data_IF_394959897743
#
_entry.id   IF_394959897743
#
_cell.length_a   1.000
_cell.length_b   1.000
_cell.length_c   1.000
_cell.angle_alpha   90.00
_cell.angle_beta   90.00
_cell.angle_gamma   90.00
#
_symmetry.space_group_name_H-M   'P 1'
#
loop_
_entity.id
_entity.type
_entity.pdbx_description
1 polymer ?
#
# COMPACT_ATOMS: atom_id res chain seq x y z
N UNK A 1 -104.88 24.32 -23.69
CA UNK A 1 -104.49 23.07 -24.64
C UNK A 1 -102.72 22.91 -24.98
N UNK A 2 -102.16 21.93 -24.75
CA UNK A 2 -101.30 21.35 -25.08
C UNK A 2 -99.90 22.38 -25.40
N UNK A 3 -98.73 21.81 -24.97
CA UNK A 3 -97.62 22.11 -25.39
C UNK A 3 -96.56 23.26 -25.81
N UNK A 4 -95.45 22.85 -25.64
CA UNK A 4 -94.59 22.23 -25.28
C UNK A 4 -93.33 23.17 -24.95
N UNK A 5 -92.01 22.43 -24.96
CA UNK A 5 -90.52 22.21 -25.64
C UNK A 5 -89.46 22.47 -23.84
N UNK A 6 -89.09 21.02 -23.46
CA UNK A 6 -87.74 20.98 -22.73
C UNK A 6 -86.67 21.83 -23.50
N UNK A 7 -85.52 22.21 -22.72
CA UNK A 7 -84.28 22.45 -23.19
C UNK A 7 -83.51 21.88 -22.17
N UNK A 8 -83.00 21.03 -21.61
CA UNK A 8 -81.80 20.14 -20.85
C UNK A 8 -80.41 20.72 -21.05
N UNK A 9 -80.41 21.53 -19.80
CA UNK A 9 -78.57 21.66 -19.93
C UNK A 9 -77.98 20.77 -19.34
N UNK A 10 -76.78 20.20 -19.34
CA UNK A 10 -76.25 19.44 -19.14
C UNK A 10 -75.16 19.80 -17.86
N UNK A 11 -75.53 19.45 -16.66
CA UNK A 11 -74.70 19.82 -15.51
C UNK A 11 -73.28 19.12 -15.66
N UNK A 12 -71.93 19.76 -16.26
CA UNK A 12 -70.60 19.52 -15.93
C UNK A 12 -70.72 19.64 -14.38
N UNK A 13 -70.25 17.96 -13.87
CA UNK A 13 -69.90 17.87 -12.13
C UNK A 13 -68.16 18.66 -12.82
N UNK A 14 -67.63 19.26 -12.14
CA UNK A 14 -66.45 19.25 -11.73
C UNK A 14 -65.91 19.04 -10.34
N UNK A 15 -65.38 17.72 -10.36
CA UNK A 15 -64.96 17.40 -9.03
C UNK A 15 -63.69 17.61 -8.62
N UNK A 16 -63.24 17.76 -7.70
CA UNK A 16 -61.90 19.24 -7.33
C UNK A 16 -60.63 17.50 -7.17
N UNK A 17 -59.80 17.50 -7.83
CA UNK A 17 -58.61 16.35 -7.71
C UNK A 17 -57.98 17.13 -6.66
N UNK A 18 -58.00 16.86 -5.23
CA UNK A 18 -56.96 17.17 -4.55
C UNK A 18 -56.08 16.22 -4.54
N UNK A 19 -54.86 16.64 -4.67
CA UNK A 19 -54.03 15.98 -5.47
C UNK A 19 -53.16 16.33 -3.81
N UNK A 20 -52.69 14.59 -3.06
CA UNK A 20 -51.91 15.07 -1.94
C UNK A 20 -50.51 14.81 -2.67
N UNK A 21 -49.97 15.85 -2.87
CA UNK A 21 -48.68 15.42 -2.66
C UNK A 21 -47.97 15.04 -1.25
N UNK A 22 -47.72 13.96 -1.27
CA UNK A 22 -47.12 13.54 -0.15
C UNK A 22 -45.72 13.38 -0.69
N UNK A 23 -44.83 14.23 -0.26
CA UNK A 23 -43.60 14.89 -0.15
C UNK A 23 -43.15 13.36 0.80
N UNK A 24 -42.50 12.42 -0.03
CA UNK A 24 -42.11 11.33 1.21
C UNK A 24 -40.37 11.85 1.02
N UNK A 25 -39.99 12.18 2.00
CA UNK A 25 -38.28 12.70 2.49
C UNK A 25 -37.85 11.42 2.56
N UNK A 26 -37.40 11.08 1.57
CA UNK A 26 -36.35 9.96 1.50
C UNK A 26 -35.73 10.31 2.56
N UNK A 27 -35.17 9.00 3.83
CA UNK A 27 -34.69 8.63 4.85
C UNK A 27 -33.13 9.15 4.09
N UNK A 28 -32.68 10.72 4.98
CA UNK A 28 -31.35 10.90 4.79
C UNK A 28 -30.71 9.33 5.21
N UNK A 29 -29.60 8.76 3.89
CA UNK A 29 -28.94 7.47 3.98
C UNK A 29 -28.08 7.84 4.96
N UNK A 30 -28.18 7.62 6.76
CA UNK A 30 -27.04 8.08 7.83
C UNK A 30 -25.79 7.52 7.06
N UNK A 31 -24.74 8.75 7.69
CA UNK A 31 -23.30 8.87 7.28
C UNK A 31 -23.04 7.49 8.13
N UNK A 32 -22.35 6.39 7.05
CA UNK A 32 -21.43 5.35 7.91
C UNK A 32 -20.87 5.36 9.03
N UNK A 33 -20.74 4.26 9.77
CA UNK A 33 -19.82 4.85 11.06
C UNK A 33 -18.71 4.79 10.88
N UNK A 34 -17.45 5.66 11.53
CA UNK A 34 -16.20 5.60 11.38
C UNK A 34 -15.85 4.20 11.18
N UNK A 35 -14.74 3.86 10.77
CA UNK A 35 -13.88 2.46 10.77
C UNK A 35 -13.62 2.59 12.27
N UNK A 36 -13.41 1.31 12.63
CA UNK A 36 -12.27 1.08 13.70
C UNK A 36 -10.95 0.89 13.98
N UNK A 37 -10.06 1.41 14.15
CA UNK A 37 -8.93 1.42 13.27
C UNK A 37 -8.04 0.54 14.85
N UNK A 38 -7.67 -0.26 14.91
CA UNK A 38 -6.44 -0.57 15.94
C UNK A 38 -4.84 -0.29 15.42
N UNK A 39 -4.05 0.86 15.86
CA UNK A 39 -2.83 0.86 15.29
C UNK A 39 -1.98 0.68 16.21
N UNK A 40 -1.25 -0.44 16.04
CA UNK A 40 0.04 -1.49 17.29
C UNK A 40 1.49 -0.67 16.44
N UNK A 41 2.06 0.24 17.15
CA UNK A 41 3.11 0.98 17.38
C UNK A 41 4.22 0.43 18.18
N UNK A 42 4.29 -0.98 18.58
CA UNK A 42 5.43 -1.56 18.81
C UNK A 42 6.75 -1.46 18.45
N UNK A 43 7.54 -1.18 19.13
CA UNK A 43 9.62 -2.03 18.21
C UNK A 43 9.77 -2.20 19.69
N UNK A 44 10.42 -3.76 19.37
CA UNK A 44 11.02 -4.25 19.92
C UNK A 44 12.46 -4.35 19.65
N UNK A 45 13.47 -3.74 19.89
CA UNK A 45 14.95 -3.33 19.74
C UNK A 45 15.11 -1.84 18.90
N UNK A 46 15.20 -1.44 17.69
CA UNK A 46 15.44 -0.29 17.36
C UNK A 46 13.80 0.39 17.28
N UNK A 47 13.69 1.77 17.85
CA UNK A 47 12.51 2.69 17.96
C UNK A 47 13.00 3.88 17.65
N UNK A 48 12.03 4.04 16.14
CA UNK A 48 11.67 5.25 15.32
C UNK A 48 10.93 5.93 16.26
N UNK A 49 11.59 7.25 15.83
CA UNK A 49 11.21 9.10 16.93
C UNK A 49 9.66 8.84 16.58
N UNK A 50 8.89 8.57 15.51
CA UNK A 50 7.97 8.45 15.15
C UNK A 50 6.54 8.22 16.59
N UNK A 51 6.86 6.58 16.73
CA UNK A 51 6.60 5.76 17.71
C UNK A 51 7.14 6.17 18.86
N UNK A 52 7.82 6.87 19.39
CA UNK A 52 8.76 7.06 20.48
C UNK A 52 7.77 7.50 21.41
N UNK A 53 6.89 7.37 22.55
CA UNK A 53 6.07 8.00 23.99
C UNK A 53 7.27 8.55 24.72
N UNK A 54 6.96 9.61 24.98
CA UNK A 54 7.75 10.81 26.04
C UNK A 54 8.23 9.83 27.32
N UNK A 55 8.55 10.05 28.34
CA UNK A 55 9.04 9.96 29.58
C UNK A 55 8.23 10.03 30.94
N UNK A 56 7.43 10.73 30.35
CA UNK A 56 6.49 11.74 31.09
C UNK A 56 5.41 11.07 30.93
N UNK A 57 4.75 10.23 30.37
CA UNK A 57 3.38 9.45 29.13
C UNK A 57 2.54 10.39 28.64
N UNK A 58 2.15 9.63 28.08
CA UNK A 58 1.42 10.88 26.67
C UNK A 58 1.38 9.63 25.47
N UNK A 59 1.19 10.11 24.29
CA UNK A 59 1.16 9.70 22.85
C UNK A 59 2.32 9.96 22.48
N UNK A 60 2.93 9.22 21.36
CA UNK A 60 3.91 8.90 20.63
C UNK A 60 3.20 10.06 19.58
N UNK A 61 4.32 10.50 18.70
CA UNK A 61 3.59 11.55 17.60
C UNK A 61 2.91 11.25 16.49
N UNK A 62 3.39 9.57 16.34
CA UNK A 62 2.21 9.23 15.14
C UNK A 62 0.99 8.28 15.89
N UNK A 63 0.86 7.92 17.06
CA UNK A 63 -0.14 7.99 17.83
C UNK A 63 -1.15 9.21 17.58
N UNK A 64 -0.69 10.62 18.17
CA UNK A 64 -1.23 11.52 18.11
C UNK A 64 -1.78 11.84 16.94
N UNK A 65 -1.05 11.92 15.60
CA UNK A 65 -1.42 12.15 14.38
C UNK A 65 -2.69 11.23 14.00
N UNK A 66 -1.98 9.86 14.50
CA UNK A 66 -3.12 8.47 13.47
C UNK A 66 -4.40 8.94 14.16
N UNK A 67 -4.85 9.37 15.63
CA UNK A 67 -6.24 9.94 16.18
C UNK A 67 -6.62 11.06 15.65
N UNK A 68 -5.87 12.04 15.10
CA UNK A 68 -6.12 13.77 14.21
C UNK A 68 -6.88 12.84 13.32
N UNK A 69 -5.80 12.34 12.04
CA UNK A 69 -6.22 11.97 10.72
C UNK A 69 -7.72 11.46 10.67
N UNK A 70 -7.71 10.30 11.86
CA UNK A 70 -9.13 9.61 11.73
C UNK A 70 -10.30 10.86 12.12
N UNK A 71 -9.81 11.67 13.13
CA UNK A 71 -11.17 12.44 13.82
C UNK A 71 -11.45 13.71 13.04
N UNK A 72 -10.21 14.29 12.70
CA UNK A 72 -10.08 15.06 11.46
C UNK A 72 -11.08 14.73 9.92
N UNK A 73 -10.71 13.78 9.49
CA UNK A 73 -11.66 12.79 8.22
C UNK A 73 -13.03 12.64 8.60
N UNK A 74 -13.27 12.14 9.55
CA UNK A 74 -14.55 11.64 10.03
C UNK A 74 -14.44 10.27 9.64
N UNK A 75 -13.38 9.63 9.21
CA UNK A 75 -13.62 8.15 8.30
C UNK A 75 -13.12 7.02 9.35
N UNK A 76 -12.53 7.13 10.43
CA UNK A 76 -12.24 6.50 11.63
C UNK A 76 -11.82 6.91 12.95
N UNK A 77 -12.30 6.17 13.64
CA UNK A 77 -11.39 6.12 15.23
C UNK A 77 -10.11 4.96 15.11
N UNK A 78 -9.10 5.74 15.94
CA UNK A 78 -8.22 4.96 16.42
C UNK A 78 -8.09 4.74 17.79
N UNK A 79 -8.08 3.34 18.04
CA UNK A 79 -7.41 3.14 19.74
C UNK A 79 -5.67 2.76 19.32
N UNK A 80 -5.10 3.23 20.21
CA UNK A 80 -3.52 3.22 19.68
C UNK A 80 -2.63 2.18 21.14
N UNK A 81 -1.98 0.85 20.58
CA UNK A 81 -1.04 0.08 21.61
C UNK A 81 0.11 0.04 21.78
N UNK A 82 1.26 0.00 22.20
CA UNK A 82 2.27 -0.92 21.77
C UNK A 82 2.29 -1.99 23.05
N UNK A 83 1.38 -2.66 22.64
CA UNK A 83 1.38 -4.00 23.27
C UNK A 83 0.77 -4.80 22.21
N UNK A 84 1.87 -5.76 21.33
CA UNK A 84 1.25 -6.55 20.56
C UNK A 84 0.16 -8.01 21.10
N UNK A 85 0.67 -7.99 22.45
CA UNK A 85 -0.28 -9.10 23.44
C UNK A 85 -1.53 -9.27 23.29
N UNK A 86 -2.22 -8.06 22.90
CA UNK A 86 -3.24 -7.20 22.90
C UNK A 86 -4.15 -7.42 21.67
N UNK A 87 -2.90 -7.78 21.16
CA UNK A 87 -3.88 -8.91 19.53
C UNK A 87 -4.17 -10.02 19.97
N UNK A 88 -5.94 -9.87 20.38
CA UNK A 88 -6.47 -11.11 20.71
C UNK A 88 -7.73 -11.84 19.71
N UNK A 89 -8.09 -12.70 19.20
CA UNK A 89 -9.26 -13.01 18.17
C UNK A 89 -10.32 -12.19 18.79
N UNK A 90 -10.75 -12.12 20.25
CA UNK A 90 -11.79 -11.35 20.62
C UNK A 90 -11.40 -9.87 20.18
N UNK A 91 -10.37 -8.84 20.92
CA UNK A 91 -9.97 -7.55 20.29
C UNK A 91 -10.72 -7.33 19.02
N UNK A 92 -9.78 -8.53 18.15
CA UNK A 92 -9.90 -8.07 16.24
C UNK A 92 -11.53 -8.54 16.20
N UNK A 93 -12.26 -9.20 17.10
CA UNK A 93 -13.72 -9.22 16.49
C UNK A 93 -14.55 -7.37 16.81
N UNK A 94 -13.66 -6.63 17.16
CA UNK A 94 -14.16 -5.36 16.72
C UNK A 94 -13.32 -4.08 16.28
N UNK A 95 -12.23 -4.91 15.60
CA UNK A 95 -11.51 -3.83 15.48
C UNK A 95 -11.88 -3.92 13.30
N UNK A 96 -12.35 -2.92 12.39
CA UNK A 96 -12.52 -2.63 11.13
C UNK A 96 -11.32 -3.20 10.36
N UNK A 97 -10.08 -2.18 11.13
CA UNK A 97 -9.23 -2.48 10.45
C UNK A 97 -7.63 -2.50 11.25
N UNK A 98 -6.38 -3.23 11.11
CA UNK A 98 -5.23 -2.96 11.73
C UNK A 98 -4.29 -2.30 11.43
N UNK A 99 -3.50 -1.63 12.04
CA UNK A 99 -2.11 -0.62 11.41
C UNK A 99 -0.95 -0.72 12.14
N UNK A 100 -0.53 -1.35 11.61
CA UNK A 100 0.99 -1.55 12.36
C UNK A 100 2.17 -0.56 11.74
N UNK A 101 2.93 -0.02 12.51
CA UNK A 101 3.98 0.60 12.47
C UNK A 101 5.01 -0.35 13.71
N UNK A 102 5.68 -1.28 13.06
CA UNK A 102 5.78 -2.08 14.09
C UNK A 102 7.13 -2.50 13.71
N UNK A 103 8.50 -2.91 15.02
CA UNK A 103 9.72 -2.94 14.08
C UNK A 103 9.92 -3.94 15.22
N UNK A 104 11.17 -5.35 14.89
CA UNK A 104 11.61 -6.49 15.33
C UNK A 104 10.36 -7.72 15.74
N UNK A 105 10.92 -8.48 16.63
CA UNK A 105 10.40 -9.73 17.08
C UNK A 105 9.30 -9.40 18.42
N UNK A 106 8.03 -9.18 17.99
CA UNK A 106 6.88 -8.15 18.63
C UNK A 106 6.37 -9.52 19.46
N UNK A 107 5.55 -9.35 20.24
CA UNK A 107 5.31 -10.66 21.31
C UNK A 107 3.44 -11.32 21.11
N UNK A 108 3.36 -11.30 19.30
CA UNK A 108 2.44 -12.10 18.83
C UNK A 108 1.94 -13.33 19.10
N UNK A 109 0.86 -13.88 19.31
CA UNK A 109 0.60 -15.13 19.82
C UNK A 109 0.58 -15.99 18.34
N UNK A 110 0.79 -17.03 17.85
CA UNK A 110 0.67 -17.72 16.77
C UNK A 110 -1.08 -17.67 16.43
N UNK A 111 -1.90 -17.80 17.71
CA UNK A 111 -3.03 -17.55 17.53
C UNK A 111 -3.90 -16.67 17.24
N UNK A 112 -3.06 -15.28 17.28
CA UNK A 112 -3.85 -14.27 17.17
C UNK A 112 -3.02 -13.92 15.70
N UNK A 113 -1.85 -14.14 15.57
CA UNK A 113 -1.75 -14.14 13.85
C UNK A 113 -2.29 -15.09 12.94
N UNK A 114 -2.97 -16.10 12.92
CA UNK A 114 -3.77 -17.11 12.59
C UNK A 114 -5.28 -16.10 12.76
N UNK A 115 -6.12 -15.80 13.82
CA UNK A 115 -7.56 -14.76 13.82
C UNK A 115 -7.32 -13.58 12.09
N UNK A 116 -5.53 -12.37 12.85
CA UNK A 116 -5.62 -11.69 11.62
C UNK A 116 -5.38 -12.51 10.36
N UNK A 117 -4.95 -13.84 9.52
CA UNK A 117 -4.62 -13.80 8.48
C UNK A 117 -6.02 -14.24 8.25
N UNK A 118 -6.86 -15.11 8.64
CA UNK A 118 -8.20 -15.35 8.33
C UNK A 118 -9.22 -14.52 8.17
N UNK A 119 -9.43 -13.65 9.13
CA UNK A 119 -10.21 -12.05 9.18
C UNK A 119 -10.10 -11.37 8.21
N UNK A 120 -8.95 -11.57 7.61
CA UNK A 120 -8.30 -10.56 6.25
C UNK A 120 -8.78 -11.33 5.19
N UNK A 121 -8.47 -12.67 5.06
CA UNK A 121 -9.20 -13.33 3.99
C UNK A 121 -10.57 -13.53 4.01
N UNK A 122 -11.27 -13.67 4.86
CA UNK A 122 -13.10 -13.28 4.82
C UNK A 122 -13.37 -12.01 4.72
N UNK A 123 -12.51 -10.88 4.55
CA UNK A 123 -12.51 -9.44 4.67
C UNK A 123 -13.33 -8.95 5.40
N UNK A 124 -13.05 -9.53 7.10
CA UNK A 124 -13.52 -9.09 8.30
C UNK A 124 -12.85 -7.82 8.99
N UNK A 125 -11.38 -7.51 8.53
CA UNK A 125 -10.08 -6.82 8.29
C UNK A 125 -9.67 -6.41 7.53
N UNK A 126 -9.19 -5.27 7.61
CA UNK A 126 -8.30 -4.72 6.70
C UNK A 126 -7.07 -4.40 7.23
N UNK A 127 -5.95 -4.61 6.38
CA UNK A 127 -4.40 -4.30 7.08
C UNK A 127 -3.75 -3.36 6.56
N UNK A 128 -3.04 -2.29 7.42
CA UNK A 128 -2.16 -1.16 6.35
C UNK A 128 -0.89 -1.15 7.55
N UNK A 129 0.51 -1.52 6.88
CA UNK A 129 1.79 -1.33 6.86
C UNK A 129 2.38 -0.15 6.74
N UNK A 130 3.06 0.20 7.58
CA UNK A 130 3.54 2.02 7.83
C UNK A 130 4.76 1.83 8.25
N UNK A 131 5.50 2.46 7.26
CA UNK A 131 7.74 2.32 7.09
C UNK A 131 8.14 1.36 7.60
N UNK A 132 8.88 0.98 9.33
CA UNK A 132 8.95 -0.11 9.31
C UNK A 132 8.22 -1.06 9.89
N UNK A 133 6.72 -1.36 9.28
CA UNK A 133 5.97 -2.90 9.51
C UNK A 133 6.46 -3.82 8.46
N UNK A 134 7.23 -3.34 7.57
CA UNK A 134 8.32 -4.86 7.11
C UNK A 134 9.68 -5.20 7.53
N UNK A 135 9.73 -4.30 8.98
CA UNK A 135 10.89 -4.90 9.09
C UNK A 135 10.45 -5.40 11.24
N UNK A 136 9.56 -6.00 11.09
CA UNK A 136 8.41 -6.69 11.86
C UNK A 136 9.40 -8.13 11.47
N UNK A 137 10.33 -8.79 12.88
CA UNK A 137 10.46 -10.03 12.64
C UNK A 137 9.43 -10.93 13.15
N UNK A 138 8.93 -12.03 12.93
CA UNK A 138 8.90 -12.98 14.06
C UNK A 138 9.42 -14.30 13.05
N UNK A 139 9.86 -15.09 14.02
CA UNK A 139 9.41 -16.81 13.51
C UNK A 139 8.10 -17.69 13.89
N UNK A 140 7.34 -17.04 12.50
CA UNK A 140 6.08 -18.07 12.50
C UNK A 140 6.02 -19.49 12.03
N UNK A 141 5.40 -20.44 13.44
CA UNK A 141 5.51 -21.93 12.67
C UNK A 141 3.77 -22.38 12.97
N UNK A 142 3.37 -21.34 13.17
CA UNK A 142 1.81 -22.09 12.72
C UNK A 142 1.04 -21.81 11.55
N UNK A 143 -0.03 -22.00 10.83
CA UNK A 143 -0.69 -22.20 9.96
C UNK A 143 -0.84 -21.38 9.28
N UNK A 144 -0.82 -20.64 7.80
CA UNK A 144 -0.99 -20.87 6.89
C UNK A 144 0.78 -19.37 6.13
N UNK A 145 0.92 -18.03 5.95
CA UNK A 145 1.76 -17.23 5.30
C UNK A 145 2.67 -16.84 6.71
N UNK A 146 3.37 -16.76 6.84
CA UNK A 146 4.57 -15.92 7.57
C UNK A 146 4.20 -14.35 7.11
N UNK A 147 4.63 -13.46 8.25
CA UNK A 147 4.54 -12.14 8.16
C UNK A 147 5.00 -11.09 7.32
N UNK A 148 6.16 -12.01 6.82
CA UNK A 148 7.23 -11.28 5.73
C UNK A 148 5.93 -11.30 4.56
N UNK A 149 5.88 -13.00 4.07
CA UNK A 149 4.98 -12.97 2.85
C UNK A 149 3.71 -12.52 3.20
N UNK A 150 2.46 -12.75 3.82
CA UNK A 150 1.85 -11.42 4.50
C UNK A 150 1.57 -9.99 3.47
N UNK A 151 2.75 -9.54 4.08
CA UNK A 151 3.05 -7.66 3.97
C UNK A 151 3.48 -7.51 2.88
N UNK A 152 4.05 -8.98 2.17
CA UNK A 152 5.18 -8.71 1.26
C UNK A 152 6.32 -7.88 0.81
N UNK A 153 7.15 -8.42 1.76
CA UNK A 153 8.35 -7.66 2.17
C UNK A 153 8.84 -7.95 3.39
N UNK A 154 10.54 -8.40 3.36
CA UNK A 154 11.00 -8.62 4.50
C UNK A 154 12.25 -7.42 4.59
N UNK A 155 12.55 -6.76 5.43
CA UNK A 155 13.49 -5.46 5.87
C UNK A 155 15.10 -6.10 5.22
N UNK A 156 15.48 -5.30 4.15
CA UNK A 156 16.45 -5.47 3.95
C UNK A 156 17.75 -4.48 3.68
N UNK A 157 17.37 -3.77 4.60
CA UNK A 157 18.30 -2.23 4.61
C UNK A 157 17.68 -1.27 4.63
N UNK A 158 18.39 -0.16 4.51
CA UNK A 158 17.88 1.18 4.20
C UNK A 158 19.22 2.58 3.66
N UNK A 159 19.19 2.16 2.98
CA UNK A 159 20.71 2.45 1.84
C UNK A 159 20.44 4.20 2.40
N UNK A 160 18.65 4.80 2.13
CA UNK A 160 18.62 6.18 2.30
C UNK A 160 18.17 6.22 3.64
N UNK A 161 18.71 6.89 3.81
CA UNK A 161 18.52 7.30 5.90
C UNK A 161 17.48 8.17 5.86
N UNK A 162 17.36 8.28 7.25
CA UNK A 162 16.39 9.57 7.39
C UNK A 162 16.82 10.91 6.82
N UNK A 163 15.37 11.62 6.13
CA UNK A 163 15.83 12.69 5.93
C UNK A 163 16.93 12.80 4.28
N UNK A 164 16.99 11.55 4.05
CA UNK A 164 17.58 11.63 2.36
C UNK A 164 16.65 12.15 1.47
N UNK A 165 16.72 13.10 0.79
CA UNK A 165 16.62 13.44 -0.62
C UNK A 165 16.33 12.97 -1.65
N UNK A 166 14.83 12.21 -2.15
CA UNK A 166 14.42 10.88 -2.59
C UNK A 166 13.43 11.86 -3.22
N UNK A 167 13.26 11.09 -4.68
CA UNK A 167 12.25 11.31 -5.47
C UNK A 167 11.54 10.35 -5.56
N UNK A 168 10.06 10.02 -6.07
CA UNK A 168 9.19 9.11 -5.92
C UNK A 168 8.28 8.78 -7.36
N UNK A 169 8.19 8.35 -8.55
CA UNK A 169 6.92 8.17 -9.18
C UNK A 169 5.69 7.48 -8.84
N UNK A 170 4.66 8.29 -8.79
CA UNK A 170 3.39 7.64 -8.25
C UNK A 170 2.82 6.76 -10.11
N UNK A 171 2.49 5.73 -10.05
CA UNK A 171 2.20 4.83 -11.40
C UNK A 171 1.15 4.88 -11.27
N UNK A 172 0.15 4.63 -10.65
CA UNK A 172 -1.62 4.90 -10.55
C UNK A 172 -1.96 6.19 -9.39
N UNK A 173 -1.88 7.43 -10.35
CA UNK A 173 -2.12 8.81 -10.11
C UNK A 173 -4.13 8.45 -9.84
N UNK A 174 -4.38 8.22 -10.84
CA UNK A 174 -5.97 8.01 -10.45
C UNK A 174 -6.71 6.96 -9.16
N UNK A 175 -5.61 6.60 -8.75
CA UNK A 175 -6.25 5.76 -7.35
C UNK A 175 -5.99 6.17 -6.15
N UNK A 176 -7.50 5.80 -5.49
CA UNK A 176 -7.79 7.07 -4.59
C UNK A 176 -6.77 6.93 -3.05
N UNK A 177 -6.15 5.87 -3.12
CA UNK A 177 -4.66 5.36 -2.26
C UNK A 177 -3.68 6.52 -2.33
N UNK A 178 -2.95 6.50 -4.03
CA UNK A 178 -2.08 7.55 -4.14
C UNK A 178 -2.62 8.68 -4.84
N UNK A 179 -3.35 9.20 -5.47
CA UNK A 179 -4.03 10.21 -6.41
C UNK A 179 -4.05 11.99 -5.69
N UNK A 180 -3.32 11.64 -4.41
CA UNK A 180 -3.18 12.71 -3.59
C UNK A 180 -1.35 13.04 -3.85
N UNK A 181 -1.32 12.18 -4.63
CA UNK A 181 0.54 12.37 -4.84
C UNK A 181 0.92 13.00 -6.24
N UNK A 182 1.74 13.76 -6.74
CA UNK A 182 1.69 14.17 -7.63
C UNK A 182 2.32 13.25 -8.61
N UNK A 183 2.20 13.01 -9.76
CA UNK A 183 3.05 11.47 -10.60
C UNK A 183 4.61 11.46 -10.61
N UNK A 184 5.43 12.65 -9.95
CA UNK A 184 6.61 12.40 -9.85
C UNK A 184 6.78 13.37 -8.63
N UNK A 185 7.65 13.16 -7.55
CA UNK A 185 7.86 13.98 -6.41
C UNK A 185 8.61 14.08 -5.75
N UNK A 186 9.52 15.20 -5.15
CA UNK A 186 10.39 15.08 -3.72
C UNK A 186 9.73 15.22 -2.84
N UNK A 187 10.80 14.37 -1.95
CA UNK A 187 10.50 14.18 -0.52
C UNK A 187 11.72 13.73 0.12
N UNK A 188 11.89 13.93 1.33
CA UNK A 188 12.89 13.77 2.77
C UNK A 188 12.62 12.71 3.27
N UNK A 189 13.13 11.07 3.02
CA UNK A 189 12.70 9.99 3.70
C UNK A 189 13.87 9.37 3.99
N UNK A 190 13.62 7.98 5.44
CA UNK A 190 14.30 7.05 5.42
C UNK A 190 13.37 6.10 4.10
N UNK A 191 13.98 5.45 3.49
CA UNK A 191 13.39 4.13 2.96
C UNK A 191 13.71 2.82 3.04
N UNK A 192 13.41 1.53 3.02
CA UNK A 192 13.54 0.05 3.08
C UNK A 192 13.67 -0.21 1.75
N UNK A 193 14.71 -1.04 1.53
CA UNK A 193 14.60 -2.41 0.70
C UNK A 193 14.35 -3.49 1.10
N UNK A 194 13.60 -4.28 0.21
CA UNK A 194 12.91 -5.46 0.99
C UNK A 194 13.49 -6.62 0.11
N UNK A 195 13.79 -7.83 0.94
CA UNK A 195 13.77 -9.07 0.57
C UNK A 195 12.57 -9.41 0.78
N UNK A 196 12.36 -10.99 -0.06
CA UNK A 196 11.15 -11.47 0.29
C UNK A 196 9.70 -10.73 -0.15
N UNK A 197 9.85 -10.39 -1.70
CA UNK A 197 9.40 -8.99 -2.01
C UNK A 197 8.80 -9.79 -3.72
N UNK A 198 7.69 -10.36 -3.78
CA UNK A 198 7.16 -11.16 -4.41
C UNK A 198 6.13 -10.21 -5.62
N UNK A 199 6.58 -9.70 -6.76
CA UNK A 199 5.66 -8.84 -8.03
C UNK A 199 4.52 -9.54 -7.91
N UNK A 200 3.99 -10.23 -8.04
CA UNK A 200 2.80 -11.31 -8.57
C UNK A 200 1.73 -11.11 -7.46
N UNK A 201 2.37 -10.96 -6.34
CA UNK A 201 1.06 -10.71 -4.84
C UNK A 201 0.72 -9.29 -4.69
N UNK A 202 1.45 -8.66 -5.80
CA UNK A 202 1.02 -6.70 -4.89
C UNK A 202 0.78 -6.08 -6.08
N UNK A 203 -0.25 -5.08 -6.03
CA UNK A 203 -0.10 -3.47 -7.49
C UNK A 203 0.91 -2.87 -6.98
N UNK A 204 2.22 -2.36 -6.83
CA UNK A 204 2.59 -1.43 -6.57
C UNK A 204 2.06 0.00 -7.31
N UNK A 205 2.09 0.98 -6.41
CA UNK A 205 1.53 2.05 -6.87
C UNK A 205 2.42 3.09 -7.11
N UNK A 206 3.64 3.30 -6.09
CA UNK A 206 4.71 4.28 -5.69
C UNK A 206 5.78 3.38 -5.54
N UNK A 207 7.33 3.93 -6.31
CA UNK A 207 7.92 3.33 -6.94
C UNK A 207 9.41 4.35 -6.43
N UNK A 208 10.78 4.65 -6.16
CA UNK A 208 11.63 5.18 -6.00
C UNK A 208 11.93 5.55 -7.61
N UNK A 209 12.05 6.82 -7.97
CA UNK A 209 12.74 7.19 -9.19
C UNK A 209 14.27 7.51 -9.17
N UNK A 210 14.62 6.96 -9.78
CA UNK A 210 16.59 6.51 -9.65
C UNK A 210 16.84 7.53 -11.17
N UNK A 211 16.07 8.07 -11.63
CA UNK A 211 16.51 9.09 -12.27
C UNK A 211 16.93 10.67 -11.05
N UNK A 212 15.82 10.43 -10.64
CA UNK A 212 16.10 11.72 -9.29
C UNK A 212 17.09 11.00 -7.82
N UNK A 213 16.67 9.55 -7.78
CA UNK A 213 17.71 9.03 -6.37
C UNK A 213 18.56 7.44 -6.79
N UNK A 214 19.92 8.18 -6.96
CA UNK A 214 20.83 6.72 -7.25
C UNK A 214 20.36 5.63 -6.35
N UNK A 215 20.36 4.61 -7.51
CA UNK A 215 19.74 3.25 -6.94
C UNK A 215 21.35 2.89 -6.29
N UNK A 216 21.44 2.34 -5.17
CA UNK A 216 22.03 1.51 -4.72
C UNK A 216 22.53 -0.04 -4.73
N UNK A 217 21.01 -0.53 -5.23
CA UNK A 217 21.55 -2.08 -5.50
C UNK A 217 20.66 -2.05 -7.39
N UNK A 218 20.94 -3.51 -8.07
CA UNK A 218 20.29 -3.22 -9.33
C UNK A 218 18.93 -3.79 -9.39
N UNK A 219 18.30 -3.34 -8.62
CA UNK A 219 16.84 -3.68 -8.80
C UNK A 219 15.97 -2.61 -8.15
N UNK A 220 14.27 -2.66 -8.49
CA UNK A 220 13.43 -1.48 -8.34
C UNK A 220 13.52 -1.37 -6.54
N UNK A 221 12.64 -0.58 -6.11
CA UNK A 221 12.50 0.05 -4.56
C UNK A 221 11.23 -0.06 -4.56
N UNK A 222 9.88 -0.23 -4.42
CA UNK A 222 8.88 -0.41 -4.28
C UNK A 222 8.51 1.08 -2.94
N UNK A 223 7.91 1.51 -3.28
CA UNK A 223 7.39 2.77 -1.73
C UNK A 223 6.23 2.24 -1.27
N UNK A 224 4.83 2.29 -2.21
CA UNK A 224 3.86 1.93 -1.94
C UNK A 224 3.13 0.42 -2.58
N UNK A 225 2.09 -0.11 -1.99
CA UNK A 225 1.48 -1.22 -2.97
C UNK A 225 0.53 -1.44 -2.13
N UNK A 226 -0.32 -2.01 -2.99
CA UNK A 226 -1.65 -2.87 -2.29
C UNK A 226 -1.91 -4.31 -2.30
N UNK A 227 -2.39 -4.80 -2.08
CA UNK A 227 -2.35 -6.29 -1.97
C UNK A 227 -4.02 -6.82 -1.77
N UNK A 228 -4.31 -7.64 -2.35
CA UNK A 228 -5.81 -8.66 -2.27
C UNK A 228 -5.62 -9.70 -1.73
N UNK A 229 -6.17 -10.19 -0.96
CA UNK A 229 -5.97 -11.36 -0.38
C UNK A 229 -7.41 -12.63 0.27
N UNK A 230 -7.63 -13.23 -0.03
CA UNK A 230 -9.13 -13.80 -0.03
C UNK A 230 -10.43 -12.43 -0.65
N UNK A 231 -11.06 -11.69 0.42
CA UNK A 231 -11.99 -10.90 0.35
C UNK A 231 -11.23 -9.36 1.53
N UNK A 232 -9.96 -9.92 1.53
CA UNK A 232 -9.20 -8.73 2.28
C UNK A 232 -8.63 -8.03 1.34
N UNK A 233 -8.17 -6.93 2.31
CA UNK A 233 -7.35 -5.83 1.70
C UNK A 233 -6.30 -5.25 2.60
N UNK A 234 -4.44 -5.05 1.85
CA UNK A 234 -3.80 -4.96 2.44
C UNK A 234 -2.99 -3.82 1.74
N UNK A 235 -2.86 -2.63 2.07
CA UNK A 235 -2.21 -1.76 2.00
C UNK A 235 -0.71 -1.48 2.66
N UNK A 236 0.24 -0.73 1.58
CA UNK A 236 2.09 -1.21 2.56
C UNK A 236 2.03 0.54 2.12
N UNK A 237 2.69 1.24 2.73
CA UNK A 237 3.68 2.57 2.10
C UNK A 237 4.84 2.88 2.90
N UNK A 238 6.16 2.44 2.83
CA UNK A 238 7.51 2.80 3.09
C UNK A 238 7.79 3.97 3.71
N UNK A 239 7.09 5.18 3.18
CA UNK A 239 6.85 6.18 4.07
C UNK A 239 6.21 6.31 5.52
N UNK A 240 7.02 7.36 6.72
CA UNK A 240 6.52 7.50 7.93
C UNK A 240 7.42 7.75 9.14
N UNK A 241 8.72 7.59 8.51
CA UNK A 241 10.28 7.79 9.47
C UNK A 241 10.54 9.23 10.16
N UNK A 242 10.33 9.65 9.03
CA UNK A 242 10.62 11.45 9.30
C UNK A 242 8.90 11.85 10.19
N UNK A 243 9.11 12.72 11.17
CA UNK A 243 8.21 13.23 11.71
C UNK A 243 7.46 13.81 11.15
N UNK A 244 7.87 15.00 10.57
CA UNK A 244 6.97 15.89 9.52
C UNK A 244 6.75 15.25 8.64
N UNK A 245 6.53 14.11 7.84
CA UNK A 245 5.73 13.13 7.13
C UNK A 245 4.14 13.19 7.82
N UNK A 246 4.29 13.23 9.12
CA UNK A 246 2.84 12.82 9.57
C UNK A 246 1.88 14.05 9.43
N UNK A 247 2.85 15.42 9.30
CA UNK A 247 2.43 16.69 9.12
C UNK A 247 1.75 17.18 7.87
N UNK A 248 2.65 16.12 6.91
CA UNK A 248 1.81 16.20 5.64
C UNK A 248 0.86 16.27 5.14
N UNK A 249 -0.29 16.98 4.13
CA UNK A 249 -1.71 16.58 4.25
C UNK A 249 -2.05 15.21 2.95
N UNK A 250 -0.63 15.31 2.16
CA UNK A 250 -0.63 13.84 1.57
C UNK A 250 -0.65 12.62 1.87
N UNK A 251 -0.07 12.98 2.78
CA UNK A 251 0.47 11.77 3.55
C UNK A 251 -1.05 11.42 4.02
N UNK A 252 -1.40 12.30 5.24
CA UNK A 252 -2.30 12.24 5.86
C UNK A 252 -3.60 11.48 5.35
N UNK A 253 -3.90 12.50 4.18
CA UNK A 253 -4.77 12.06 2.96
C UNK A 253 -4.53 10.49 2.63
N UNK A 254 -3.36 10.04 2.41
CA UNK A 254 -3.57 8.42 2.17
C UNK A 254 -3.54 7.86 2.72
N UNK A 255 -3.31 7.99 4.03
CA UNK A 255 -3.82 6.56 5.04
C UNK A 255 -5.27 6.97 5.30
N UNK A 256 -5.77 8.40 5.48
CA UNK A 256 -7.61 7.97 5.08
C UNK A 256 -7.66 7.09 3.87
N UNK A 257 -7.31 7.29 2.76
CA UNK A 257 -8.22 6.35 1.55
C UNK A 257 -7.44 4.86 2.06
N UNK A 258 -6.00 4.58 2.67
CA UNK A 258 -6.02 3.37 3.45
C UNK A 258 -6.58 2.84 3.87
N UNK A 259 -6.78 3.60 5.02
CA UNK A 259 -8.22 2.71 5.92
C UNK A 259 -9.41 3.01 5.28
N UNK A 260 -9.84 3.53 4.04
CA UNK A 260 -11.60 3.50 3.72
C UNK A 260 -10.70 2.21 3.12
N UNK A 261 -10.09 2.39 2.34
CA UNK A 261 -10.13 1.01 1.18
C UNK A 261 -10.34 -0.51 1.64
N UNK A 262 -9.40 -0.75 2.48
CA UNK A 262 -9.06 -2.02 3.41
C UNK A 262 -9.81 -2.20 4.06
N UNK A 263 -11.04 -1.17 4.80
CA UNK A 263 -11.72 -1.35 5.58
C UNK A 263 -13.37 -1.28 4.63
N UNK A 264 -12.93 -1.44 3.35
CA UNK A 264 -13.96 -1.65 2.24
C UNK A 264 -15.32 -0.88 2.24
N UNK A 265 -14.74 0.36 2.73
CA UNK A 265 -15.56 1.38 2.46
C UNK A 265 -15.68 2.61 0.93
N UNK A 266 -14.60 2.06 0.28
CA UNK A 266 -14.29 2.39 -1.03
C UNK A 266 -14.09 0.91 -2.24
N UNK A 267 -14.59 1.35 -3.43
CA UNK A 267 -13.72 0.38 -4.23
C UNK A 267 -12.52 0.59 -5.02
N UNK A 268 -12.35 -0.76 -5.60
CA UNK A 268 -10.74 -0.47 -5.87
C UNK A 268 -9.85 -1.74 -6.20
N UNK A 269 -10.28 -2.50 -7.42
CA UNK A 269 -9.06 -3.64 -7.50
C UNK A 269 -7.30 -3.42 -7.33
N UNK A 270 -6.75 -4.37 -6.29
CA UNK A 270 -5.16 -4.08 -6.87
C UNK A 270 -4.43 -5.95 -7.10
N UNK A 271 -5.46 -6.07 -8.89
CA UNK A 271 -4.60 -6.90 -9.46
C UNK A 271 -3.39 -6.11 -9.64
N UNK A 272 -2.23 -7.13 -9.94
CA UNK A 272 -0.60 -7.03 -10.14
C UNK A 272 -0.71 -6.45 -11.32
N UNK A 273 0.40 -5.68 -11.45
CA UNK A 273 1.03 -5.15 -12.85
C UNK A 273 2.17 -5.72 -13.15
N UNK A 274 2.39 -6.90 -13.15
CA UNK A 274 3.61 -8.10 -13.69
C UNK A 274 4.45 -7.67 -14.40
N UNK A 275 3.61 -7.02 -15.86
CA UNK A 275 4.48 -6.56 -16.65
C UNK A 275 4.96 -5.14 -16.22
N UNK A 276 4.18 -4.33 -15.44
CA UNK A 276 4.79 -2.32 -14.98
C UNK A 276 6.26 -2.77 -14.16
N UNK A 277 5.67 -3.70 -13.26
CA UNK A 277 6.72 -4.40 -12.39
C UNK A 277 8.09 -4.57 -12.48
N UNK A 278 7.83 -5.77 -13.89
CA UNK A 278 9.11 -6.06 -14.57
C UNK A 278 9.99 -4.73 -15.23
N UNK A 279 8.72 -4.03 -16.13
CA UNK A 279 9.77 -3.18 -16.67
C UNK A 279 10.44 -2.05 -15.46
N UNK A 280 9.94 -1.82 -14.74
CA UNK A 280 11.10 -1.34 -13.73
C UNK A 280 12.13 -2.00 -12.89
N UNK A 281 11.90 -2.93 -13.25
CA UNK A 281 13.30 -4.23 -12.51
C UNK A 281 14.34 -4.57 -13.48
N UNK A 282 13.70 -4.56 -15.17
CA UNK A 282 15.11 -4.17 -15.84
C UNK A 282 15.46 -2.58 -16.11
N UNK A 283 14.71 -1.61 -15.54
CA UNK A 283 15.07 -0.06 -15.49
C UNK A 283 16.15 0.17 -14.83
N UNK A 284 15.72 -0.63 -13.88
CA UNK A 284 16.94 -0.82 -12.24
C UNK A 284 18.46 -1.24 -12.37
N UNK A 285 18.29 -2.53 -13.07
CA UNK A 285 19.42 -3.20 -13.62
C UNK A 285 20.06 -2.75 -14.87
N UNK A 286 19.54 -1.80 -15.43
CA UNK A 286 20.46 -0.97 -16.70
C UNK A 286 21.03 0.35 -15.95
N UNK A 287 20.07 0.82 -14.80
CA UNK A 287 20.45 2.16 -14.40
C UNK A 287 21.53 1.91 -13.49
N UNK A 288 21.65 0.94 -12.93
CA UNK A 288 23.16 0.45 -11.98
C UNK A 288 24.13 0.83 -11.98
N UNK A 289 25.07 0.12 -12.88
CA UNK A 289 26.26 0.46 -13.63
C UNK A 289 26.16 1.35 -14.80
N UNK A 290 27.03 2.43 -15.33
CA UNK A 290 27.32 3.21 -15.92
C UNK A 290 26.86 2.63 -17.43
N UNK A 291 26.21 2.81 -18.51
CA UNK A 291 26.09 2.72 -19.77
C UNK A 291 27.31 2.86 -21.12
N UNK A 292 27.67 2.05 -21.68
CA UNK A 292 28.53 2.45 -22.51
C UNK A 292 27.87 3.59 -23.42
N UNK A 293 28.64 4.52 -24.25
CA UNK A 293 27.89 5.18 -24.41
C UNK A 293 27.50 5.21 -25.86
N UNK A 294 26.27 5.99 -25.99
CA UNK A 294 25.17 5.11 -26.96
C UNK A 294 24.06 4.58 -27.18
N UNK A 295 24.16 3.63 -26.00
CA UNK A 295 23.77 2.45 -25.15
C UNK A 295 21.89 3.10 -25.37
N UNK A 296 20.93 2.45 -26.15
CA UNK A 296 19.69 3.41 -26.28
C UNK A 296 18.68 2.35 -25.19
N UNK A 297 18.50 2.37 -24.20
CA UNK A 297 17.96 1.94 -23.11
C UNK A 297 16.31 1.92 -23.63
N UNK A 298 15.55 2.66 -23.96
CA UNK A 298 13.68 2.74 -24.37
C UNK A 298 14.61 2.00 -25.61
N UNK A 299 14.84 1.80 -26.84
CA UNK A 299 15.00 0.69 -27.81
C UNK A 299 15.35 -0.66 -26.97
N UNK A 300 15.86 -0.45 -25.90
CA UNK A 300 16.00 -1.97 -25.60
C UNK A 300 14.49 -2.12 -24.52
N UNK A 301 14.82 -1.50 -23.87
CA UNK A 301 13.08 -1.83 -22.98
C UNK A 301 11.84 -2.35 -23.81
N UNK A 302 11.62 -1.35 -25.07
CA UNK A 302 10.73 -1.10 -26.14
C UNK A 302 10.47 -2.72 -26.87
N UNK A 303 11.97 -3.49 -27.04
CA UNK A 303 11.54 -4.98 -27.50
C UNK A 303 11.63 -5.55 -26.05
N UNK A 304 11.80 -5.81 -24.93
CA UNK A 304 11.66 -6.45 -23.62
C UNK A 304 10.33 -6.57 -23.56
N UNK A 305 9.85 -5.44 -23.83
CA UNK A 305 8.22 -5.50 -23.24
C UNK A 305 7.16 -6.28 -23.81
N UNK A 306 8.03 -6.50 -25.69
CA UNK A 306 7.13 -7.71 -26.78
C UNK A 306 7.70 -8.74 -26.31
N UNK A 307 8.83 -9.22 -25.66
CA UNK A 307 8.69 -10.50 -25.48
C UNK A 307 7.91 -11.44 -24.35
N UNK A 308 7.70 -12.78 -24.65
CA UNK A 308 7.29 -13.85 -23.92
C UNK A 308 6.87 -13.54 -22.32
N UNK A 309 5.51 -13.49 -21.89
CA UNK A 309 5.44 -12.94 -20.49
C UNK A 309 6.16 -14.24 -19.56
N UNK A 310 6.39 -15.52 -19.85
CA UNK A 310 7.10 -16.50 -19.18
C UNK A 310 8.80 -15.84 -19.44
N UNK A 311 9.20 -15.58 -19.70
CA UNK A 311 10.76 -14.75 -20.23
C UNK A 311 10.85 -13.50 -19.62
N UNK A 312 9.81 -12.77 -19.66
CA UNK A 312 9.54 -11.86 -18.54
C UNK A 312 9.63 -12.19 -16.18
N UNK A 313 8.71 -12.96 -16.68
CA UNK A 313 8.37 -13.29 -15.52
C UNK A 313 10.12 -14.29 -14.84
N UNK A 314 10.34 -14.93 -15.46
CA UNK A 314 11.55 -15.76 -15.28
C UNK A 314 12.82 -14.85 -15.08
N UNK A 315 12.49 -13.37 -15.53
CA UNK A 315 13.52 -12.69 -15.37
C UNK A 315 13.75 -11.25 -14.32
N UNK A 316 12.06 -11.47 -14.68
CA UNK A 316 12.01 -10.56 -13.20
C UNK A 316 12.61 -11.00 -11.58
N UNK A 317 12.29 -13.09 -12.15
CA UNK A 317 12.63 -13.45 -10.91
C UNK A 317 14.21 -13.76 -10.57
N UNK A 318 15.11 -13.81 -11.74
CA UNK A 318 16.53 -13.52 -12.02
C UNK A 318 17.14 -12.10 -11.18
N UNK A 319 16.43 -11.20 -11.22
CA UNK A 319 16.52 -9.79 -10.48
C UNK A 319 16.25 -9.29 -9.95
N UNK A 320 15.57 -10.65 -8.66
CA UNK A 320 15.01 -10.52 -7.73
C UNK A 320 16.07 -11.30 -7.26
N UNK A 321 16.31 -12.46 -7.53
CA UNK A 321 17.61 -13.49 -6.50
C UNK A 321 18.57 -12.61 -6.63
N UNK A 322 19.07 -11.80 -7.22
CA UNK A 322 20.09 -10.56 -6.79
C UNK A 322 20.46 -10.41 -5.38
N UNK A 323 19.33 -10.18 -4.97
CA UNK A 323 19.40 -9.86 -3.10
C UNK A 323 20.07 -10.92 -2.78
N UNK A 324 19.72 -12.37 -2.73
CA UNK A 324 20.19 -13.14 -2.02
C UNK A 324 21.75 -13.35 -1.87
N UNK A 325 22.28 -13.16 -3.23
CA UNK A 325 23.83 -13.03 -3.57
C UNK A 325 23.90 -11.73 -3.16
N UNK A 326 23.93 -10.85 -2.88
CA UNK A 326 24.32 -9.38 -2.78
C UNK A 326 25.17 -9.59 -0.95
N UNK A 327 26.40 -8.76 -1.42
CA UNK A 327 26.62 -8.73 0.34
C UNK A 327 26.24 -7.93 1.08
N UNK A 328 26.29 -8.75 2.12
CA UNK A 328 25.74 -8.43 3.62
C UNK A 328 26.47 -7.15 4.07
N UNK A 329 27.58 -7.42 3.77
CA UNK A 329 28.77 -6.04 4.95
C UNK A 329 29.91 -5.38 3.23
N UNK A 330 29.91 -4.44 3.04
CA UNK A 330 30.73 -3.36 2.31
C UNK A 330 31.79 -4.15 1.89
N UNK A 331 32.40 -4.88 3.14
CA UNK A 331 33.87 -5.56 2.17
C UNK A 331 33.88 -7.22 2.70
N UNK A 332 32.80 -7.43 2.50
CA UNK A 332 32.46 -9.27 1.85
C UNK A 332 32.58 -9.23 0.52
N UNK A 333 33.20 -10.36 0.23
CA UNK A 333 33.42 -10.68 -1.58
C UNK A 333 32.03 -10.95 -2.32
N UNK A 334 32.14 -9.89 -3.46
CA UNK A 334 31.45 -8.94 -4.21
C UNK A 334 31.18 -10.25 -5.40
N UNK A 335 32.36 -10.96 -5.54
CA UNK A 335 32.44 -12.20 -6.73
C UNK A 335 31.06 -12.63 -7.32
N UNK A 336 30.20 -13.47 -6.48
CA UNK A 336 29.05 -13.97 -6.89
C UNK A 336 27.71 -13.36 -7.30
N UNK A 337 27.98 -11.89 -6.58
CA UNK A 337 27.13 -11.03 -6.93
C UNK A 337 27.47 -10.60 -8.58
N UNK A 338 28.27 -10.39 -8.26
CA UNK A 338 29.13 -9.54 -9.72
C UNK A 338 28.85 -10.36 -10.89
N UNK A 339 29.25 -11.74 -10.77
CA UNK A 339 28.67 -12.59 -11.65
C UNK A 339 27.58 -13.32 -12.10
N UNK A 340 26.41 -12.90 -10.84
CA UNK A 340 25.08 -13.50 -11.15
C UNK A 340 24.37 -12.11 -11.75
N UNK A 341 24.85 -10.69 -11.45
CA UNK A 341 24.10 -9.55 -12.12
C UNK A 341 24.90 -9.38 -13.47
N UNK A 342 26.13 -9.96 -14.02
CA UNK A 342 26.78 -9.16 -15.15
C UNK A 342 25.79 -10.78 -16.26
N UNK A 343 25.49 -12.01 -15.79
CA UNK A 343 24.86 -12.65 -16.36
C UNK A 343 23.47 -12.46 -16.70
N UNK A 344 22.50 -11.70 -15.80
CA UNK A 344 21.20 -11.67 -15.94
C UNK A 344 21.35 -10.33 -16.79
N UNK A 345 22.10 -9.24 -16.84
CA UNK A 345 22.48 -7.86 -17.59
C UNK A 345 23.03 -8.49 -19.19
N UNK A 346 23.63 -9.21 -19.12
CA UNK A 346 24.02 -9.85 -20.53
C UNK A 346 22.99 -10.47 -21.44
N UNK A 347 21.98 -11.19 -20.45
CA UNK A 347 20.62 -11.78 -21.24
C UNK A 347 19.89 -10.77 -21.53
N UNK A 348 19.20 -9.92 -20.50
CA UNK A 348 18.85 -8.76 -20.36
C UNK A 348 19.40 -8.20 -22.05
N UNK A 349 20.37 -7.62 -22.43
CA UNK A 349 20.97 -6.61 -23.09
C UNK A 349 20.90 -7.51 -24.41
N UNK A 350 20.80 -8.82 -24.87
CA UNK A 350 20.85 -9.73 -25.93
C UNK A 350 19.54 -9.83 -26.63
N UNK A 351 18.79 -9.88 -25.20
CA UNK A 351 17.10 -9.91 -26.07
C UNK A 351 16.52 -8.58 -25.98
N UNK A 352 17.24 -7.49 -25.29
CA UNK A 352 16.93 -6.25 -25.93
C UNK A 352 17.74 -5.61 -27.11
N UNK A 353 18.18 -6.69 -28.05
CA UNK A 353 19.18 -6.42 -29.31
C UNK A 353 20.19 -5.13 -29.14
N UNK A 354 20.67 -5.40 -28.32
CA UNK A 354 22.29 -4.22 -27.26
C UNK A 354 23.49 -5.29 -28.15
N UNK A 355 24.21 -4.86 -29.12
CA UNK A 355 25.42 -5.70 -29.55
C UNK A 355 26.53 -5.15 -28.64
#
# INVERSE_FOLDING_TARGET
>A
MLSSLRRILPLLLVAPLVAFAALAAAPALAKPAPLRVLYLDQSVGWKHAPVARPEGGGLALSETAMQAIGRDSGAFTAEVTQDAREITPERLATVDVLVFYTTGALPLSPQAWTAVQQRVSAGKLGFVGIHSATDTGWPYDGPGETYTRFINGKFAGHPWTQGTPIRVETLDPDRALVGMWPVSFDYAEEIYQHSDFDPARVRVLQMLDFAGTPLKRPYAVPVAWARQIGQGRLFFTNLGHTPSTWDDPRFRKQIVEAVKWTGRRTDGGASPDTLRQFLWQVKALLAYEPAPAGRDDKAIIGRLLKMDPAWQTATAQRIADLRTVYPAKPDSDRAPFDTAYKAVLADVLAKGGAR
#
